data_IF_340399799700
#
_entry.id   IF_340399799700
#
_cell.length_a   1.000
_cell.length_b   1.000
_cell.length_c   1.000
_cell.angle_alpha   90.00
_cell.angle_beta   90.00
_cell.angle_gamma   90.00
#
_symmetry.space_group_name_H-M   'P 1'
#
loop_
_entity.id
_entity.type
_entity.pdbx_description
1 polymer ?
#
# COMPACT_ATOMS: atom_id res chain seq x y z
N UNK A 1 -5.43 88.37 -3.55
CA UNK A 1 -3.68 88.66 -3.90
C UNK A 1 -3.74 87.20 -4.13
N UNK A 2 -3.74 86.24 -5.23
CA UNK A 2 -2.36 85.24 -5.28
C UNK A 2 -2.72 83.55 -4.38
N UNK A 3 -3.12 82.61 -4.92
CA UNK A 3 -2.83 82.15 -6.77
C UNK A 3 -3.34 80.60 -6.47
N UNK A 4 -4.07 79.93 -7.68
CA UNK A 4 -3.32 79.09 -8.16
C UNK A 4 -3.93 77.62 -7.78
N UNK A 5 -4.86 76.91 -7.72
CA UNK A 5 -4.70 75.53 -8.75
C UNK A 5 -3.73 74.92 -8.66
N UNK A 6 -3.80 73.74 -8.42
CA UNK A 6 -3.16 72.35 -9.02
C UNK A 6 -3.93 71.22 -9.02
N UNK A 7 -3.98 70.70 -10.09
CA UNK A 7 -5.07 69.36 -10.35
C UNK A 7 -3.97 68.58 -10.06
N UNK A 8 -4.95 67.55 -10.27
CA UNK A 8 -4.46 65.75 -10.67
C UNK A 8 -3.06 65.29 -11.08
N UNK A 9 -2.22 64.58 -10.14
CA UNK A 9 -1.61 63.97 -11.14
C UNK A 9 -2.27 62.03 -10.22
N UNK A 10 -2.47 61.65 -11.46
CA UNK A 10 -3.01 59.58 -11.50
C UNK A 10 -1.61 59.09 -11.39
N UNK A 11 -1.31 58.32 -10.58
CA UNK A 11 -0.74 57.10 -11.31
C UNK A 11 -0.77 55.81 -9.45
N UNK A 12 -1.84 55.07 -9.58
CA UNK A 12 -1.79 53.73 -10.44
C UNK A 12 -0.42 53.36 -9.72
N UNK A 13 -0.09 52.17 -8.63
CA UNK A 13 0.16 51.06 -8.70
C UNK A 13 -0.17 50.29 -7.60
N UNK A 14 -1.15 49.83 -8.04
CA UNK A 14 -1.97 48.64 -7.02
C UNK A 14 -0.59 47.32 -7.07
N UNK A 15 -0.49 47.40 -5.74
CA UNK A 15 -0.72 45.63 -5.04
C UNK A 15 -0.04 44.69 -5.77
N UNK A 16 1.26 44.93 -6.54
CA UNK A 16 2.38 43.72 -7.16
C UNK A 16 3.16 43.18 -6.35
N UNK A 17 3.38 41.79 -6.00
CA UNK A 17 3.92 40.93 -5.92
C UNK A 17 4.32 40.21 -4.18
N UNK A 18 2.53 39.67 -4.07
CA UNK A 18 2.30 38.98 -2.55
C UNK A 18 2.71 37.73 -3.56
N UNK A 19 3.84 37.24 -3.37
CA UNK A 19 4.09 35.29 -3.41
C UNK A 19 3.18 34.27 -4.29
N UNK A 20 3.80 34.38 -5.13
CA UNK A 20 3.17 32.84 -5.98
C UNK A 20 4.33 31.87 -5.74
N UNK A 21 4.66 31.51 -4.07
CA UNK A 21 4.72 30.41 -3.71
C UNK A 21 3.37 29.57 -3.95
N UNK A 22 3.32 28.88 -4.89
CA UNK A 22 2.19 28.16 -5.47
C UNK A 22 2.22 26.75 -4.71
N UNK A 23 1.90 26.65 -3.10
CA UNK A 23 1.43 25.33 -2.70
C UNK A 23 1.62 24.10 -3.38
N UNK A 24 2.16 23.20 -3.69
CA UNK A 24 2.21 22.15 -4.84
C UNK A 24 0.94 21.92 -3.90
N UNK A 25 -0.03 21.07 -5.12
CA UNK A 25 -1.33 21.04 -4.86
C UNK A 25 -0.91 19.54 -4.09
N UNK A 26 -1.26 19.37 -2.62
CA UNK A 26 -1.32 18.07 -1.79
C UNK A 26 -1.94 17.04 -2.03
N UNK A 27 -1.33 16.44 -3.42
CA UNK A 27 -2.05 14.90 -3.82
C UNK A 27 -2.27 14.24 -2.96
N UNK A 28 -3.10 14.72 -2.26
CA UNK A 28 -4.18 13.64 -0.96
C UNK A 28 -4.33 12.42 -2.02
N UNK A 29 -4.04 11.62 -2.59
CA UNK A 29 -4.15 10.20 -3.00
C UNK A 29 -4.39 9.53 -1.40
N UNK A 30 -5.29 9.83 -0.99
CA UNK A 30 -6.01 9.16 0.16
C UNK A 30 -6.93 7.93 -0.63
N UNK A 31 -6.31 7.25 -0.90
CA UNK A 31 -7.26 6.06 -1.04
C UNK A 31 -8.13 5.49 0.20
N UNK A 32 -9.57 6.32 0.58
CA UNK A 32 -10.13 5.89 1.74
C UNK A 32 -9.94 4.32 2.39
N UNK A 33 -8.96 4.00 3.16
CA UNK A 33 -9.15 2.84 3.70
C UNK A 33 -10.26 2.52 4.14
N UNK A 34 -10.73 1.27 3.73
CA UNK A 34 -11.79 0.66 4.35
C UNK A 34 -11.19 0.51 5.91
N UNK A 35 -11.95 0.65 6.89
CA UNK A 35 -12.12 0.34 8.17
C UNK A 35 -12.24 -1.20 8.37
N UNK A 36 -11.08 -2.14 9.08
CA UNK A 36 -11.37 -3.42 9.85
C UNK A 36 -12.68 -3.30 10.37
N UNK A 37 -13.70 -4.91 10.10
CA UNK A 37 -14.87 -5.09 11.11
C UNK A 37 -14.49 -5.45 12.70
N UNK A 38 -13.60 -5.66 12.80
CA UNK A 38 -12.85 -5.92 14.58
C UNK A 38 -11.70 -5.71 14.41
N UNK A 39 -11.35 -5.14 16.14
CA UNK A 39 -9.89 -5.00 16.39
C UNK A 39 -9.20 -6.25 16.94
N UNK A 40 -7.92 -6.44 16.98
CA UNK A 40 -6.93 -7.35 17.19
C UNK A 40 -7.35 -7.91 18.71
N UNK A 41 -7.82 -6.99 20.08
CA UNK A 41 -8.63 -8.09 20.89
C UNK A 41 -9.43 -7.98 20.32
N UNK A 42 -10.37 -8.15 19.90
CA UNK A 42 -11.79 -8.80 19.53
C UNK A 42 -11.03 -9.97 19.17
N UNK A 43 -10.45 -10.25 17.66
CA UNK A 43 -10.31 -11.20 17.46
C UNK A 43 -9.55 -12.11 18.69
N UNK A 44 -8.56 -12.04 19.42
CA UNK A 44 -8.29 -13.01 20.32
C UNK A 44 -9.37 -13.26 21.06
N UNK A 45 -10.25 -12.29 21.66
CA UNK A 45 -11.24 -12.96 22.28
C UNK A 45 -12.38 -13.83 21.84
N UNK A 46 -12.40 -13.58 20.68
CA UNK A 46 -13.41 -14.83 19.86
C UNK A 46 -12.90 -15.71 19.51
N UNK A 47 -10.87 -15.94 19.50
CA UNK A 47 -10.39 -17.15 19.79
C UNK A 47 -10.71 -17.72 20.59
N UNK A 48 -10.59 -17.27 22.17
CA UNK A 48 -10.38 -17.86 23.53
C UNK A 48 -12.01 -18.27 23.69
N UNK A 49 -13.35 -17.34 23.32
CA UNK A 49 -14.74 -17.57 23.51
C UNK A 49 -14.95 -18.82 22.65
N UNK A 50 -13.93 -19.43 21.69
CA UNK A 50 -14.30 -20.96 21.17
C UNK A 50 -13.42 -21.87 21.34
N UNK A 51 -12.89 -21.49 22.99
CA UNK A 51 -12.05 -21.94 23.55
C UNK A 51 -10.74 -22.68 22.68
N UNK A 52 -10.28 -21.81 22.11
CA UNK A 52 -8.87 -22.05 21.47
C UNK A 52 -8.03 -21.72 21.40
N UNK A 53 -6.61 -21.71 21.41
CA UNK A 53 -5.00 -20.67 21.55
C UNK A 53 -5.11 -20.23 20.34
N UNK A 54 -4.36 -19.54 20.27
CA UNK A 54 -3.12 -18.56 19.02
C UNK A 54 -2.29 -19.56 18.58
N UNK A 55 -1.60 -21.11 19.63
CA UNK A 55 -0.43 -21.55 18.98
C UNK A 55 -1.00 -22.86 19.02
N UNK A 56 -2.09 -23.32 19.21
CA UNK A 56 -3.11 -24.51 18.82
C UNK A 56 -3.29 -24.36 17.71
N UNK A 57 -4.37 -23.40 16.89
CA UNK A 57 -4.95 -23.26 16.13
C UNK A 57 -3.51 -22.87 14.79
N UNK A 58 -1.88 -22.14 14.99
CA UNK A 58 -1.40 -22.31 14.30
C UNK A 58 -0.99 -23.85 13.95
N UNK A 59 -0.76 -24.37 14.72
CA UNK A 59 -0.24 -26.00 14.67
C UNK A 59 -1.16 -26.65 13.96
N UNK A 60 -2.65 -26.59 14.38
CA UNK A 60 -3.60 -27.21 13.49
C UNK A 60 -3.74 -27.03 11.93
N UNK A 61 -3.11 -25.58 11.93
CA UNK A 61 -2.93 -25.20 10.39
C UNK A 61 -1.78 -25.48 9.80
N UNK A 62 -0.79 -26.29 10.29
CA UNK A 62 0.46 -26.24 9.81
C UNK A 62 1.23 -25.31 9.62
N UNK A 63 1.17 -24.37 10.22
CA UNK A 63 1.85 -23.30 10.80
C UNK A 63 2.55 -23.33 11.92
N UNK A 64 4.27 -22.73 11.74
CA UNK A 64 4.37 -22.17 13.18
C UNK A 64 3.43 -21.41 13.67
N UNK A 65 4.38 -21.98 15.64
CA UNK A 65 3.48 -21.29 16.34
C UNK A 65 3.63 -19.99 16.43
N UNK A 66 4.53 -19.59 15.79
CA UNK A 66 5.23 -18.01 16.41
C UNK A 66 4.41 -17.32 15.36
N UNK A 67 4.22 -17.88 14.07
CA UNK A 67 3.74 -16.93 13.29
C UNK A 67 2.28 -16.50 13.43
N UNK A 68 1.48 -16.97 14.32
CA UNK A 68 -0.01 -16.16 14.57
C UNK A 68 -0.19 -14.94 15.69
N UNK A 69 1.31 -15.54 16.39
CA UNK A 69 1.42 -13.89 17.12
C UNK A 69 2.43 -13.19 16.69
N UNK A 70 2.83 -13.25 15.91
CA UNK A 70 3.29 -11.99 14.63
C UNK A 70 2.33 -11.64 13.41
N UNK A 71 1.50 -11.96 13.36
CA UNK A 71 0.19 -11.15 12.58
C UNK A 71 -0.12 -10.31 12.89
N UNK A 72 -0.34 -9.96 13.71
CA UNK A 72 -0.68 -7.89 14.00
C UNK A 72 0.25 -7.48 13.57
N UNK A 73 1.61 -7.71 13.55
CA UNK A 73 2.59 -7.07 13.32
C UNK A 73 2.99 -7.09 12.32
N UNK A 74 3.26 -8.21 11.67
CA UNK A 74 4.23 -8.63 10.52
C UNK A 74 2.62 -9.29 9.34
N UNK A 75 2.76 -8.61 8.30
CA UNK A 75 1.72 -9.45 7.18
C UNK A 75 2.50 -10.77 6.77
N UNK A 76 1.82 -12.30 7.32
CA UNK A 76 1.54 -12.96 7.08
C UNK A 76 0.16 -13.91 6.67
N UNK A 77 0.00 -13.87 5.14
CA UNK A 77 -0.95 -14.06 4.58
C UNK A 77 -1.93 -15.40 4.96
N UNK A 78 -1.13 -16.61 5.44
CA UNK A 78 -1.38 -17.82 5.34
C UNK A 78 -2.38 -18.21 7.03
N UNK A 79 -1.51 -16.70 8.12
CA UNK A 79 -1.85 -17.30 8.83
C UNK A 79 -3.09 -15.67 9.62
N UNK A 80 -3.37 -15.34 8.48
CA UNK A 80 -4.22 -14.02 8.59
C UNK A 80 -5.12 -15.17 8.06
N UNK A 81 -5.18 -15.70 6.77
CA UNK A 81 -6.45 -16.74 6.51
C UNK A 81 -6.95 -17.92 7.57
N UNK A 82 -5.74 -18.47 8.13
CA UNK A 82 -6.40 -19.51 9.37
C UNK A 82 -6.86 -18.75 10.46
N UNK A 83 -6.51 -17.70 10.77
CA UNK A 83 -7.54 -16.74 11.78
C UNK A 83 -8.90 -16.51 11.35
N UNK A 84 -9.38 -16.08 10.24
CA UNK A 84 -10.17 -15.06 9.28
C UNK A 84 -10.80 -16.43 8.83
N UNK A 85 -10.42 -17.87 8.63
CA UNK A 85 -11.07 -18.98 8.77
C UNK A 85 -11.61 -19.57 9.29
N UNK A 86 -10.69 -19.12 11.09
CA UNK A 86 -11.53 -19.50 12.46
C UNK A 86 -12.84 -18.90 12.55
N UNK A 87 -12.64 -17.93 12.41
CA UNK A 87 -13.53 -16.82 12.75
C UNK A 87 -14.72 -16.68 11.56
N UNK A 88 -15.17 -17.51 10.91
CA UNK A 88 -15.48 -17.63 9.63
C UNK A 88 -16.03 -15.91 9.24
N UNK A 89 -14.93 -15.62 8.46
CA UNK A 89 -14.99 -14.32 8.08
C UNK A 89 -13.78 -14.13 6.84
N UNK A 90 -13.66 -13.27 6.33
CA UNK A 90 -13.34 -12.95 5.36
C UNK A 90 -11.61 -12.29 5.50
N UNK A 91 -10.41 -12.68 5.16
CA UNK A 91 -9.49 -11.91 5.68
C UNK A 91 -9.13 -10.47 5.27
N UNK A 92 -9.94 -9.94 3.94
CA UNK A 92 -10.24 -8.66 3.81
C UNK A 92 -10.64 -7.92 4.37
N UNK A 93 -11.25 -8.28 5.24
CA UNK A 93 -12.60 -7.78 6.03
C UNK A 93 -11.48 -7.86 7.42
N UNK A 94 -10.68 -8.36 7.98
CA UNK A 94 -10.09 -7.80 9.22
C UNK A 94 -9.22 -7.19 8.81
N UNK A 95 -8.08 -7.52 7.83
CA UNK A 95 -7.29 -6.49 7.41
C UNK A 95 -7.47 -5.53 5.71
N UNK A 96 -8.19 -4.85 5.83
CA UNK A 96 -8.55 -3.92 4.80
C UNK A 96 -6.91 -3.17 4.04
N UNK A 97 -6.40 -2.99 5.17
CA UNK A 97 -4.93 -2.21 4.72
C UNK A 97 -3.85 -3.26 4.04
N UNK A 98 -4.16 -4.57 4.29
CA UNK A 98 -3.17 -5.89 3.60
C UNK A 98 -3.66 -6.16 2.60
N UNK A 99 -4.87 -6.33 2.14
CA UNK A 99 -5.33 -6.85 0.69
C UNK A 99 -5.91 -5.46 -0.09
N UNK A 100 -6.15 -5.87 -1.58
CA UNK A 100 -5.65 -6.97 -2.16
C UNK A 100 -4.33 -7.07 -2.12
N UNK A 101 -3.82 -8.45 -2.31
CA UNK A 101 -2.38 -8.80 -2.45
C UNK A 101 -1.98 -8.41 -3.86
N UNK A 102 -0.83 -7.11 -3.47
CA UNK A 102 0.08 -6.70 -4.96
C UNK A 102 1.11 -7.68 -5.30
N UNK A 103 0.72 -8.20 -6.40
CA UNK A 103 1.50 -9.11 -7.24
C UNK A 103 2.71 -7.55 -7.62
N UNK A 104 3.90 -8.01 -7.31
CA UNK A 104 4.77 -7.70 -7.95
C UNK A 104 5.18 -7.55 -9.49
N UNK A 105 4.18 -6.86 -10.32
CA UNK A 105 4.16 -7.22 -11.90
C UNK A 105 5.60 -8.42 -12.05
N UNK A 106 5.63 -9.17 -12.65
CA UNK A 106 6.61 -9.93 -13.21
C UNK A 106 6.62 -9.41 -14.50
N UNK A 107 8.08 -9.03 -15.53
CA UNK A 107 9.02 -8.52 -15.88
C UNK A 107 7.73 -9.01 -17.19
N UNK A 108 7.35 -8.10 -17.89
CA UNK A 108 6.23 -8.78 -19.65
C UNK A 108 6.92 -9.31 -20.21
N UNK A 109 7.56 -10.50 -20.17
CA UNK A 109 8.30 -11.44 -21.10
C UNK A 109 7.88 -10.91 -22.58
N UNK A 110 6.89 -10.85 -23.14
CA UNK A 110 6.69 -10.07 -24.43
C UNK A 110 7.44 -9.15 -25.07
N UNK A 111 7.25 -8.03 -23.58
CA UNK A 111 7.89 -6.59 -24.13
C UNK A 111 9.14 -6.91 -23.71
N UNK A 112 9.71 -7.87 -22.96
CA UNK A 112 11.15 -7.44 -21.97
C UNK A 112 11.75 -8.64 -22.29
N UNK A 113 12.13 -9.46 -23.87
CA UNK A 113 12.73 -10.67 -24.08
C UNK A 113 13.95 -11.05 -23.23
N UNK A 114 14.69 -12.19 -22.53
CA UNK A 114 15.57 -12.44 -21.95
C UNK A 114 16.58 -11.55 -22.91
N UNK A 115 17.50 -11.11 -22.60
CA UNK A 115 18.77 -10.79 -23.10
C UNK A 115 19.86 -11.93 -23.25
N UNK A 116 19.91 -12.49 -24.92
CA UNK A 116 20.63 -13.48 -25.24
C UNK A 116 21.97 -13.43 -24.33
N UNK A 117 21.65 -14.27 -23.05
CA UNK A 117 22.80 -14.55 -22.23
C UNK A 117 23.56 -15.63 -23.06
N UNK A 118 24.71 -15.32 -22.16
CA UNK A 118 25.87 -16.40 -23.10
C UNK A 118 25.59 -17.79 -21.93
N UNK A 119 25.38 -17.52 -20.75
CA UNK A 119 24.78 -18.83 -20.19
C UNK A 119 22.85 -19.59 -20.63
N UNK A 120 22.63 -19.01 -21.71
CA UNK A 120 21.25 -19.43 -22.47
C UNK A 120 21.76 -21.22 -22.68
N UNK A 121 21.04 -21.78 -22.17
CA UNK A 121 21.27 -23.27 -23.11
C UNK A 121 20.48 -23.82 -24.69
N UNK A 122 20.83 -22.65 -24.99
CA UNK A 122 20.58 -22.65 -26.35
C UNK A 122 21.42 -23.28 -27.35
N UNK A 123 21.00 -23.91 -27.89
CA UNK A 123 21.80 -25.41 -28.85
C UNK A 123 23.30 -24.25 -29.73
N UNK A 124 24.12 -24.45 -29.69
CA UNK A 124 25.32 -24.00 -30.43
C UNK A 124 25.52 -24.13 -31.86
N UNK A 125 25.24 -23.32 -32.57
CA UNK A 125 24.94 -23.58 -33.97
C UNK A 125 26.59 -24.23 -34.45
N UNK A 126 26.77 -25.63 -34.62
CA UNK A 126 27.17 -26.19 -35.41
C UNK A 126 27.39 -25.79 -36.61
N UNK A 127 28.11 -26.11 -37.31
CA UNK A 127 28.40 -25.57 -38.77
C UNK A 127 29.09 -26.51 -39.54
N UNK A 128 28.32 -27.55 -40.47
CA UNK A 128 29.14 -28.57 -41.13
C UNK A 128 29.81 -27.76 -42.37
N UNK A 129 31.10 -28.23 -42.48
CA UNK A 129 31.92 -27.84 -43.32
C UNK A 129 32.05 -29.07 -44.17
#
# INVERSE_FOLDING_TARGET
>A
MRTATALRVCDQMTFKKRALQRPLPKRSFAMSKKKPIMDWEAIKAEVHRRRMTLTELAVRSGLHPSILRKVKTMTHYAGQEALATFIDQKPENLWPDRYPKKSSGILDTTKWPPLESQKSNAAFDRKAA
#
